data_IF_159102647783
#
_entry.id   IF_159102647783
#
_cell.length_a   1.000
_cell.length_b   1.000
_cell.length_c   1.000
_cell.angle_alpha   90.00
_cell.angle_beta   90.00
_cell.angle_gamma   90.00
#
_symmetry.space_group_name_H-M   'P 1'
#
loop_
_entity.id
_entity.type
_entity.pdbx_description
1 polymer ?
#
# COMPACT_ATOMS: atom_id res chain seq x y z
N UNK A 1 5.30 -12.16 -25.14
CA UNK A 1 5.59 -11.12 -25.56
C UNK A 1 4.50 -10.05 -24.99
N UNK A 2 4.28 -8.99 -24.53
CA UNK A 2 3.78 -8.42 -23.88
C UNK A 2 2.59 -7.88 -25.23
N UNK A 3 0.75 -7.92 -25.20
CA UNK A 3 0.56 -7.97 -26.14
C UNK A 3 -0.39 -5.98 -25.58
N UNK A 4 1.17 -5.41 -25.90
CA UNK A 4 0.34 -3.98 -25.51
C UNK A 4 1.00 -2.80 -26.26
N UNK A 5 0.07 -2.02 -27.15
CA UNK A 5 0.36 -1.30 -27.65
C UNK A 5 0.73 0.33 -27.37
N UNK A 6 1.33 0.97 -28.09
CA UNK A 6 1.62 2.36 -27.83
C UNK A 6 0.70 3.02 -27.63
N UNK A 7 -0.41 3.05 -27.94
CA UNK A 7 -1.59 3.80 -28.21
C UNK A 7 -2.22 3.45 -26.86
N UNK A 8 -2.33 2.23 -26.25
CA UNK A 8 -3.00 1.58 -24.78
C UNK A 8 -1.99 2.34 -23.92
N UNK A 9 -0.67 2.37 -23.52
CA UNK A 9 0.00 2.86 -23.10
C UNK A 9 -0.24 4.56 -22.48
N UNK A 10 -0.40 5.32 -23.96
CA UNK A 10 -0.85 6.52 -24.38
C UNK A 10 -2.27 7.00 -23.89
N UNK A 11 -3.21 6.28 -23.45
CA UNK A 11 -4.81 6.40 -23.45
C UNK A 11 -4.99 6.03 -22.04
N UNK A 12 -3.78 5.55 -21.52
CA UNK A 12 -3.60 4.81 -19.91
C UNK A 12 -3.00 5.96 -19.47
N UNK A 13 -2.03 6.95 -19.90
CA UNK A 13 -1.21 7.83 -19.05
C UNK A 13 -0.14 7.48 -18.70
N UNK A 14 0.22 6.20 -18.92
CA UNK A 14 1.65 5.90 -18.57
C UNK A 14 2.71 7.22 -19.39
N UNK A 15 2.74 7.94 -20.24
CA UNK A 15 3.68 9.01 -20.55
C UNK A 15 4.11 9.77 -19.43
N UNK A 16 3.19 9.96 -18.70
CA UNK A 16 3.02 11.32 -17.54
C UNK A 16 3.67 10.51 -16.30
N UNK A 17 4.68 11.83 -16.41
CA UNK A 17 5.74 11.75 -14.80
C UNK A 17 5.55 12.98 -14.18
N UNK A 18 6.10 12.92 -13.05
CA UNK A 18 5.86 14.18 -12.17
C UNK A 18 6.60 15.67 -12.75
N UNK A 19 6.84 16.75 -12.03
CA UNK A 19 6.53 18.26 -11.69
C UNK A 19 8.31 18.11 -11.88
N UNK A 20 8.94 19.04 -13.25
CA UNK A 20 10.16 19.28 -13.34
C UNK A 20 11.01 19.50 -12.01
N UNK A 21 10.54 19.53 -11.25
CA UNK A 21 11.34 19.99 -9.81
C UNK A 21 11.14 19.08 -8.81
N UNK A 22 10.78 18.10 -9.14
CA UNK A 22 11.14 16.89 -8.29
C UNK A 22 11.16 15.23 -8.90
N UNK A 23 11.65 15.54 -10.16
CA UNK A 23 12.98 14.41 -10.70
C UNK A 23 14.23 14.01 -10.28
N UNK A 24 14.55 13.28 -10.92
CA UNK A 24 15.38 12.27 -10.65
C UNK A 24 16.94 12.35 -11.75
N UNK A 25 17.87 12.88 -11.63
CA UNK A 25 18.93 13.54 -12.89
C UNK A 25 19.45 11.84 -13.59
N UNK A 26 19.28 10.98 -12.69
CA UNK A 26 19.66 9.47 -13.31
C UNK A 26 18.55 9.25 -14.26
N UNK A 27 16.84 9.89 -14.51
CA UNK A 27 16.00 9.10 -15.28
C UNK A 27 16.01 10.27 -16.32
N UNK A 28 16.99 10.89 -16.68
CA UNK A 28 17.21 11.87 -17.52
C UNK A 28 17.05 10.71 -19.32
N UNK A 29 17.60 9.97 -18.79
CA UNK A 29 17.66 8.72 -19.88
C UNK A 29 16.57 8.18 -20.75
N UNK A 30 15.50 8.19 -19.62
CA UNK A 30 14.06 7.63 -20.07
C UNK A 30 13.03 8.95 -19.92
N UNK A 31 13.33 10.12 -20.02
CA UNK A 31 12.88 11.36 -19.90
C UNK A 31 12.86 11.60 -21.50
N UNK A 32 11.99 11.83 -22.12
CA UNK A 32 11.58 11.95 -24.08
C UNK A 32 11.64 13.94 -24.15
N UNK A 33 10.59 14.57 -23.04
CA UNK A 33 10.57 15.89 -23.26
C UNK A 33 9.87 16.45 -22.20
N UNK A 34 9.55 17.46 -21.70
CA UNK A 34 8.82 18.22 -20.84
C UNK A 34 7.85 19.44 -21.46
N UNK A 35 6.41 19.18 -20.74
CA UNK A 35 5.36 20.26 -21.13
C UNK A 35 5.23 20.54 -19.68
N UNK A 36 4.15 21.83 -20.53
CA UNK A 36 3.30 22.49 -19.23
C UNK A 36 3.21 22.08 -17.56
N UNK A 37 5.35 21.63 -17.62
CA UNK A 37 5.71 21.54 -15.95
C UNK A 37 5.83 20.15 -15.99
N UNK A 38 5.09 19.25 -17.07
CA UNK A 38 5.12 17.67 -16.22
C UNK A 38 6.83 17.08 -17.08
N UNK A 39 6.80 16.22 -16.60
CA UNK A 39 7.78 15.26 -17.67
C UNK A 39 7.21 14.35 -18.44
N UNK A 40 7.58 14.52 -19.58
CA UNK A 40 7.12 12.91 -20.74
C UNK A 40 8.07 11.66 -20.60
N UNK A 41 7.44 10.53 -20.45
CA UNK A 41 8.20 9.58 -19.96
C UNK A 41 8.30 9.07 -21.68
N UNK A 42 9.86 8.15 -22.32
CA UNK A 42 9.52 7.67 -23.69
C UNK A 42 8.85 6.76 -23.14
N UNK A 43 7.57 6.21 -24.36
CA UNK A 43 6.74 5.31 -24.53
C UNK A 43 7.58 3.79 -25.29
N UNK A 44 8.47 4.04 -25.96
CA UNK A 44 9.16 3.30 -26.99
C UNK A 44 10.27 2.13 -25.70
N UNK A 45 10.94 3.50 -25.30
CA UNK A 45 11.56 2.66 -24.13
C UNK A 45 10.69 1.53 -22.97
N UNK A 46 9.77 2.62 -22.71
CA UNK A 46 9.00 1.52 -21.94
C UNK A 46 8.59 0.28 -22.45
N UNK A 47 7.82 0.12 -23.83
CA UNK A 47 7.49 -1.56 -24.10
C UNK A 47 8.74 -2.12 -24.34
N UNK A 48 10.23 -1.63 -24.49
CA UNK A 48 11.00 -2.73 -24.18
C UNK A 48 11.55 -3.05 -22.54
N UNK A 49 11.41 -2.23 -21.86
CA UNK A 49 11.48 -2.65 -20.95
C UNK A 49 10.28 -3.80 -19.95
N UNK A 50 9.29 -3.01 -20.53
CA UNK A 50 7.98 -4.08 -20.16
C UNK A 50 8.18 -5.27 -20.87
N UNK A 51 8.80 -5.53 -21.99
CA UNK A 51 9.08 -6.90 -22.55
C UNK A 51 10.05 -7.94 -21.63
N UNK A 52 11.31 -7.09 -21.16
CA UNK A 52 12.10 -7.48 -20.33
C UNK A 52 11.57 -7.69 -18.88
N UNK A 53 11.03 -7.25 -18.25
CA UNK A 53 9.96 -7.52 -16.93
C UNK A 53 9.46 -8.78 -17.16
N UNK A 54 8.32 -8.17 -18.62
CA UNK A 54 7.34 -10.06 -18.68
C UNK A 54 8.20 -11.33 -18.80
N UNK A 55 9.22 -11.64 -19.48
CA UNK A 55 9.56 -12.51 -19.88
C UNK A 55 10.72 -13.00 -18.38
N UNK A 56 11.12 -12.20 -18.10
CA UNK A 56 11.54 -12.61 -16.60
C UNK A 56 10.00 -12.74 -15.50
N UNK A 57 9.52 -12.33 -15.59
CA UNK A 57 8.08 -12.25 -14.68
C UNK A 57 8.02 -14.16 -15.01
N UNK A 58 7.42 -14.43 -16.34
CA UNK A 58 7.06 -15.45 -16.59
C UNK A 58 7.89 -16.75 -16.42
N UNK A 59 9.31 -16.46 -16.73
CA UNK A 59 10.15 -17.53 -16.32
C UNK A 59 10.25 -17.67 -14.77
N UNK A 60 10.32 -16.61 -13.96
CA UNK A 60 10.42 -16.80 -12.89
C UNK A 60 9.03 -17.59 -11.87
N UNK A 61 7.98 -17.52 -12.41
CA UNK A 61 6.85 -18.40 -12.27
C UNK A 61 6.81 -19.60 -13.04
N UNK A 62 7.36 -20.14 -14.03
CA UNK A 62 7.06 -21.30 -14.54
C UNK A 62 8.48 -21.92 -13.62
N UNK A 63 9.58 -21.50 -13.30
CA UNK A 63 10.45 -22.38 -12.44
C UNK A 63 9.77 -22.06 -11.04
N UNK A 64 8.81 -22.12 -10.87
CA UNK A 64 7.85 -22.71 -9.36
C UNK A 64 8.25 -21.10 -8.41
N UNK A 65 8.69 -19.79 -8.49
CA UNK A 65 8.92 -18.92 -7.92
C UNK A 65 7.82 -18.37 -7.25
N UNK A 66 7.56 -17.36 -6.61
CA UNK A 66 6.31 -16.65 -6.07
C UNK A 66 6.94 -14.76 -6.37
N UNK A 67 5.94 -14.15 -7.01
CA UNK A 67 6.33 -12.79 -7.17
C UNK A 67 4.85 -12.35 -6.14
N UNK A 68 5.74 -11.44 -5.34
CA UNK A 68 4.94 -10.65 -4.83
C UNK A 68 4.69 -9.21 -5.14
N UNK A 69 3.38 -8.36 -4.75
CA UNK A 69 2.77 -7.81 -5.19
C UNK A 69 2.96 -6.28 -4.16
N UNK A 70 3.44 -5.39 -4.45
CA UNK A 70 3.41 -4.44 -2.75
C UNK A 70 3.54 -3.20 -3.49
N UNK A 71 1.93 -2.06 -3.00
CA UNK A 71 1.60 -1.21 -3.18
C UNK A 71 0.95 -0.32 -2.23
N UNK A 72 1.44 0.32 -1.08
CA UNK A 72 0.73 1.04 -0.53
C UNK A 72 -0.35 2.29 -0.90
N UNK A 73 0.42 2.70 -2.36
CA UNK A 73 -0.45 3.91 -2.48
C UNK A 73 -1.99 3.86 -2.87
N UNK A 74 -2.78 5.05 -2.38
CA UNK A 74 -4.26 4.38 -2.27
C UNK A 74 -4.42 4.04 -4.26
N UNK A 75 -3.71 4.68 -5.24
CA UNK A 75 -4.46 4.61 -6.73
C UNK A 75 -4.28 3.28 -7.09
N UNK A 76 -3.40 2.14 -6.34
CA UNK A 76 -2.64 1.04 -6.39
C UNK A 76 -3.10 -0.04 -5.34
N UNK A 77 -3.42 0.20 -4.29
CA UNK A 77 -3.78 -0.62 -3.46
C UNK A 77 -5.17 -2.40 -3.76
N UNK A 78 -6.29 -1.30 -4.47
CA UNK A 78 -7.66 -2.30 -5.07
C UNK A 78 -6.92 -3.11 -6.13
N UNK A 79 -6.24 -2.49 -6.73
CA UNK A 79 -5.82 -2.81 -8.59
C UNK A 79 -4.54 -4.26 -8.26
N UNK A 80 -3.71 -4.07 -6.65
CA UNK A 80 -3.11 -4.93 -7.08
C UNK A 80 -3.54 -5.98 -6.29
N UNK A 81 -4.79 -5.65 -5.12
CA UNK A 81 -5.41 -7.11 -4.49
C UNK A 81 -6.34 -7.64 -5.10
N UNK A 82 -6.83 -6.94 -6.06
CA UNK A 82 -7.65 -7.99 -7.51
C UNK A 82 -6.90 -8.81 -8.07
N UNK A 83 -5.47 -7.96 -9.00
CA UNK A 83 -5.01 -8.60 -9.90
C UNK A 83 -4.18 -9.73 -9.53
N UNK A 84 -3.25 -9.70 -7.82
CA UNK A 84 -2.45 -10.94 -7.36
C UNK A 84 -3.53 -12.06 -6.80
N UNK A 85 -4.80 -11.80 -6.53
CA UNK A 85 -5.75 -12.54 -6.03
C UNK A 85 -6.42 -13.06 -7.42
N UNK A 86 -6.46 -12.85 -8.31
CA UNK A 86 -7.10 -13.38 -10.18
C UNK A 86 -5.52 -14.19 -10.22
N UNK A 87 -4.19 -14.15 -10.02
CA UNK A 87 -3.13 -14.98 -10.12
C UNK A 87 -3.17 -15.72 -8.76
N UNK A 88 -3.50 -15.72 -7.95
CA UNK A 88 -3.10 -16.76 -6.98
C UNK A 88 -1.93 -16.33 -6.39
N UNK A 89 -1.21 -14.83 -6.40
CA UNK A 89 0.02 -14.84 -5.45
C UNK A 89 -0.01 -13.57 -4.45
N UNK A 90 0.84 -13.43 -4.00
CA UNK A 90 0.80 -12.91 -2.68
C UNK A 90 1.16 -11.21 -2.70
N UNK A 91 0.62 -10.77 -1.74
CA UNK A 91 0.32 -8.90 -2.15
C UNK A 91 0.58 -8.48 -0.50
N UNK A 92 0.95 -7.51 -1.04
CA UNK A 92 1.03 -6.05 0.02
C UNK A 92 0.39 -4.69 0.22
N UNK A 93 -1.10 -4.56 0.36
CA UNK A 93 -1.49 -3.23 -0.29
C UNK A 93 -1.87 -2.53 0.65
N UNK A 94 -1.87 -2.60 1.74
CA UNK A 94 -2.14 -1.64 3.05
C UNK A 94 -0.95 -0.51 3.32
N UNK A 95 0.27 -1.81 3.86
CA UNK A 95 1.58 -0.88 4.64
C UNK A 95 2.35 -2.10 4.87
N UNK A 96 3.33 -1.97 4.67
CA UNK A 96 4.66 -2.37 4.57
C UNK A 96 5.29 -2.71 6.00
N UNK A 97 5.06 -3.57 7.02
CA UNK A 97 5.85 -4.25 8.13
C UNK A 97 7.35 -3.95 7.84
N UNK A 98 8.21 -3.05 8.22
CA UNK A 98 9.83 -3.21 7.99
C UNK A 98 10.16 -4.70 9.40
N UNK A 99 11.01 -5.15 8.22
CA UNK A 99 11.48 -6.61 8.52
C UNK A 99 10.20 -7.71 7.74
N UNK A 100 9.49 -7.43 6.90
CA UNK A 100 8.85 -8.46 6.26
C UNK A 100 9.49 -9.38 5.69
N UNK A 101 10.49 -9.23 4.89
CA UNK A 101 11.69 -10.03 3.68
C UNK A 101 12.84 -10.43 4.81
N UNK A 102 13.26 -9.69 5.57
CA UNK A 102 14.71 -9.49 6.22
C UNK A 102 14.41 -10.44 7.51
N UNK A 103 13.32 -10.42 8.00
CA UNK A 103 13.03 -11.18 9.64
C UNK A 103 11.86 -11.98 9.37
N UNK A 104 11.43 -12.79 8.13
CA UNK A 104 10.84 -13.77 8.01
C UNK A 104 10.20 -14.84 9.19
N UNK A 105 10.86 -15.52 9.94
CA UNK A 105 10.65 -15.89 10.78
C UNK A 105 9.80 -15.49 11.76
N UNK A 106 9.96 -14.00 12.28
CA UNK A 106 8.95 -13.37 13.04
C UNK A 106 7.20 -13.23 12.38
N UNK A 107 7.45 -12.75 11.06
CA UNK A 107 6.30 -13.16 10.35
C UNK A 107 5.54 -14.08 10.35
N UNK A 108 6.18 -14.95 10.18
CA UNK A 108 5.94 -16.32 10.47
C UNK A 108 5.28 -16.85 11.46
N UNK A 109 5.44 -16.48 12.53
CA UNK A 109 4.72 -16.40 13.51
C UNK A 109 3.56 -15.62 13.83
N UNK A 110 3.24 -14.69 13.30
CA UNK A 110 2.59 -13.35 13.43
C UNK A 110 1.15 -14.39 12.24
N UNK A 111 1.45 -14.81 11.43
CA UNK A 111 0.60 -15.87 10.36
C UNK A 111 0.09 -16.72 10.60
N UNK A 112 0.76 -17.65 11.25
CA UNK A 112 0.56 -18.56 12.30
C UNK A 112 -0.70 -17.80 13.38
N UNK A 113 -0.18 -17.30 14.10
CA UNK A 113 -1.63 -16.54 15.13
C UNK A 113 -2.67 -16.03 14.73
N UNK A 114 -2.34 -15.40 13.34
CA UNK A 114 -3.40 -15.30 12.32
C UNK A 114 -4.89 -16.69 11.85
N UNK A 115 -3.73 -17.53 11.63
CA UNK A 115 -4.82 -18.78 11.88
C UNK A 115 -5.39 -19.74 12.64
N UNK A 116 -4.39 -19.32 13.45
CA UNK A 116 -5.25 -19.82 15.13
C UNK A 116 -6.46 -19.17 15.33
N UNK A 117 -6.56 -17.86 15.04
CA UNK A 117 -7.76 -16.87 15.53
C UNK A 117 -8.76 -16.56 14.58
N UNK A 118 -8.50 -17.63 13.06
CA UNK A 118 -9.26 -17.89 12.00
C UNK A 118 -9.95 -19.08 13.01
N UNK A 119 -9.68 -19.38 12.89
CA UNK A 119 -9.96 -20.58 13.43
C UNK A 119 -10.96 -21.38 14.95
N UNK A 120 -10.90 -19.85 15.57
CA UNK A 120 -11.99 -19.71 16.61
C UNK A 120 -13.47 -19.32 16.29
N UNK A 121 -13.93 -19.85 16.86
CA UNK A 121 -15.46 -19.68 16.85
C UNK A 121 -16.14 -18.15 17.62
N UNK A 122 -16.41 -17.39 17.17
CA UNK A 122 -16.30 -15.96 17.18
C UNK A 122 -18.01 -16.10 17.47
N UNK A 123 -19.11 -16.57 17.30
CA UNK A 123 -20.64 -16.89 17.52
C UNK A 123 -20.81 -17.44 18.65
N UNK A 124 -20.47 -18.19 18.68
CA UNK A 124 -20.79 -19.20 20.00
C UNK A 124 -19.53 -19.17 21.32
N UNK A 125 -19.70 -18.67 22.54
CA UNK A 125 -18.53 -18.17 23.23
C UNK A 125 -18.32 -19.42 24.42
N UNK A 126 -19.39 -20.79 24.04
CA UNK A 126 -19.63 -21.80 24.96
C UNK A 126 -18.44 -22.85 24.28
N UNK A 127 -17.88 -22.49 23.18
CA UNK A 127 -17.57 -23.65 22.20
C UNK A 127 -15.60 -23.30 22.42
N UNK A 128 -15.07 -21.99 22.39
CA UNK A 128 -13.93 -21.51 22.79
C UNK A 128 -13.37 -21.46 23.60
N UNK A 129 -14.39 -21.73 25.39
CA UNK A 129 -13.88 -21.55 26.36
C UNK A 129 -12.94 -20.37 26.57
N UNK A 130 -13.71 -18.78 25.94
CA UNK A 130 -13.47 -17.46 26.09
C UNK A 130 -14.82 -17.05 26.64
N UNK A 131 -14.45 -15.71 27.39
CA UNK A 131 -15.70 -14.56 27.49
C UNK A 131 -16.04 -13.89 26.30
N UNK A 132 -17.22 -13.39 26.22
CA UNK A 132 -17.90 -12.56 25.29
C UNK A 132 -16.61 -11.16 24.86
N UNK A 133 -15.45 -10.97 26.11
CA UNK A 133 -15.04 -9.69 25.96
C UNK A 133 -13.70 -9.80 25.29
N UNK A 134 -13.26 -10.83 26.02
CA UNK A 134 -11.75 -11.38 25.04
C UNK A 134 -12.25 -12.28 23.73
N UNK A 135 -13.39 -12.65 23.22
CA UNK A 135 -13.57 -12.99 21.95
C UNK A 135 -13.48 -11.99 20.57
N UNK A 136 -14.21 -10.58 21.21
CA UNK A 136 -14.07 -9.37 20.70
C UNK A 136 -13.26 -8.56 20.86
N UNK A 137 -11.88 -8.93 21.71
CA UNK A 137 -10.64 -8.48 21.65
C UNK A 137 -9.91 -9.22 20.73
N UNK A 138 -10.10 -10.74 20.21
CA UNK A 138 -9.53 -12.06 19.42
C UNK A 138 -10.02 -11.47 18.22
N UNK A 139 -11.03 -11.01 17.79
CA UNK A 139 -12.07 -10.57 16.98
C UNK A 139 -10.89 -9.03 15.95
N UNK A 140 -10.37 -8.55 17.11
CA UNK A 140 -10.63 -6.99 16.59
C UNK A 140 -8.53 -7.67 16.40
N UNK A 141 -8.49 -8.39 16.86
CA UNK A 141 -7.06 -8.86 16.78
C UNK A 141 -7.36 -9.05 15.06
N UNK A 142 -7.35 -10.43 15.04
CA UNK A 142 -7.82 -10.76 13.55
C UNK A 142 -8.24 -9.79 12.70
N UNK A 143 -9.08 -8.88 12.82
CA UNK A 143 -9.06 -7.77 11.70
C UNK A 143 -8.53 -7.03 11.29
N UNK A 144 -7.17 -6.33 12.50
CA UNK A 144 -5.79 -6.07 12.15
C UNK A 144 -5.15 -6.75 11.50
N UNK A 145 -5.25 -7.88 11.53
CA UNK A 145 -4.04 -8.95 11.19
C UNK A 145 -4.66 -9.37 9.76
N UNK A 146 -5.72 -9.07 9.16
CA UNK A 146 -6.36 -9.31 7.75
C UNK A 146 -5.62 -8.32 7.34
N UNK A 147 -6.16 -7.04 8.04
CA UNK A 147 -5.90 -5.91 6.98
C UNK A 147 -4.49 -5.91 6.36
N UNK A 148 -3.74 -6.34 7.66
CA UNK A 148 -1.86 -6.07 7.14
C UNK A 148 -1.47 -7.26 6.25
N UNK A 149 -1.21 -8.45 6.83
CA UNK A 149 -0.78 -9.48 6.40
C UNK A 149 -1.90 -10.43 5.40
N UNK A 150 -2.98 -9.98 5.00
CA UNK A 150 -3.92 -11.22 4.17
C UNK A 150 -3.65 -11.46 3.28
N UNK A 151 -2.89 -10.78 2.45
CA UNK A 151 -2.43 -11.18 0.80
C UNK A 151 -0.97 -12.02 1.00
N UNK A 152 -0.40 -11.81 2.23
CA UNK A 152 0.52 -13.19 2.47
C UNK A 152 0.69 -14.16 3.22
N UNK A 153 -0.88 -14.40 3.46
CA UNK A 153 -1.71 -15.30 4.19
C UNK A 153 -1.08 -16.90 4.13
N UNK A 154 -0.79 -16.90 2.74
CA UNK A 154 -0.39 -18.60 2.32
C UNK A 154 0.64 -18.67 1.61
N UNK A 155 1.77 -17.41 2.12
CA UNK A 155 3.06 -17.72 2.12
C UNK A 155 3.59 -18.42 3.34
N UNK A 156 4.58 -19.27 2.59
CA UNK A 156 5.52 -20.48 3.25
C UNK A 156 7.01 -19.84 3.35
N UNK A 157 7.37 -19.39 1.95
CA UNK A 157 8.87 -19.04 1.95
C UNK A 157 8.96 -17.16 1.32
N UNK A 158 9.98 -16.73 1.57
CA UNK A 158 10.04 -15.63 1.09
C UNK A 158 10.58 -15.66 -0.64
N UNK A 159 9.82 -14.41 -1.55
CA UNK A 159 9.75 -14.45 -2.69
C UNK A 159 10.62 -14.43 -3.59
N UNK A 160 10.52 -15.03 -4.73
CA UNK A 160 11.38 -15.06 -5.60
C UNK A 160 11.85 -13.68 -6.52
N UNK A 161 10.93 -13.20 -6.25
CA UNK A 161 11.11 -11.54 -6.71
C UNK A 161 9.94 -10.67 -6.51
N UNK A 162 9.77 -9.32 -6.93
CA UNK A 162 9.18 -8.21 -6.22
C UNK A 162 8.77 -7.01 -7.23
N UNK A 163 7.12 -7.09 -6.88
CA UNK A 163 6.65 -5.79 -8.19
C UNK A 163 6.35 -5.26 -7.20
N UNK A 164 7.10 -3.79 -7.49
CA UNK A 164 6.97 -2.58 -6.45
C UNK A 164 5.91 -1.31 -7.47
N UNK A 165 5.11 -1.13 -7.09
CA UNK A 165 4.41 0.67 -7.46
C UNK A 165 4.95 1.39 -6.17
N UNK A 166 5.61 2.73 -7.41
CA UNK A 166 6.21 3.49 -6.39
C UNK A 166 7.39 3.25 -5.18
N UNK A 167 8.78 3.48 -5.91
CA UNK A 167 9.77 2.70 -5.04
C UNK A 167 10.19 3.57 -3.48
N UNK A 168 9.74 5.22 -3.98
CA UNK A 168 10.32 6.02 -3.04
C UNK A 168 9.46 5.98 -1.86
N UNK A 169 7.66 5.76 -1.84
CA UNK A 169 6.79 5.71 -1.27
C UNK A 169 7.44 3.92 -0.43
N UNK A 170 7.79 3.35 -1.36
CA UNK A 170 7.45 1.36 -0.57
C UNK A 170 9.17 1.47 -0.55
N UNK A 171 10.34 2.32 -0.73
CA UNK A 171 11.53 2.23 0.17
C UNK A 171 11.83 1.26 1.03
N UNK A 172 11.71 1.06 1.77
CA UNK A 172 11.70 0.22 2.51
C UNK A 172 11.68 -1.58 2.15
N UNK A 173 10.43 -1.79 1.45
CA UNK A 173 10.43 -3.21 0.50
C UNK A 173 11.42 -3.27 -0.22
N UNK A 174 11.96 -2.00 -1.17
CA UNK A 174 12.99 -2.26 -1.71
C UNK A 174 14.93 -2.52 -1.09
N UNK A 175 14.70 -2.06 -0.12
CA UNK A 175 16.06 -2.14 0.84
C UNK A 175 15.93 -3.46 1.19
N UNK A 176 14.92 -3.71 1.79
CA UNK A 176 14.93 -5.16 1.88
C UNK A 176 15.01 -6.32 1.00
N UNK A 177 14.78 -6.38 0.07
CA UNK A 177 14.74 -6.96 -1.13
C UNK A 177 16.09 -6.59 -1.42
N UNK A 178 16.09 -5.69 -2.03
CA UNK A 178 17.81 -5.47 -2.33
C UNK A 178 19.25 -6.33 -1.25
N UNK A 179 18.75 -6.16 0.20
CA UNK A 179 19.92 -6.98 0.76
C UNK A 179 19.09 -8.44 0.99
N UNK A 180 18.41 -8.88 0.37
CA UNK A 180 18.22 -10.42 0.41
C UNK A 180 18.94 -10.75 -1.17
N UNK A 181 18.86 -9.66 -1.74
CA UNK A 181 19.55 -10.38 -3.53
C UNK A 181 18.37 -10.77 -3.83
N UNK A 182 16.95 -10.23 -3.89
CA UNK A 182 15.81 -10.74 -4.29
C UNK A 182 15.56 -9.29 -5.62
N UNK A 183 15.21 -9.65 -6.81
CA UNK A 183 15.35 -8.83 -7.76
C UNK A 183 14.25 -8.28 -7.86
N UNK A 184 13.80 -6.73 -7.73
CA UNK A 184 13.29 -5.93 -8.14
C UNK A 184 12.83 -5.08 -9.15
N UNK A 185 11.54 -5.76 -9.25
CA UNK A 185 10.63 -4.86 -10.68
C UNK A 185 9.77 -3.91 -10.38
N UNK A 186 9.50 -3.21 -11.40
CA UNK A 186 8.58 -1.95 -10.44
C UNK A 186 8.05 -0.68 -11.84
N UNK A 187 7.11 0.05 -11.23
CA UNK A 187 7.18 1.08 -12.02
C UNK A 187 7.91 2.18 -11.36
N UNK A 188 8.72 2.71 -12.94
CA UNK A 188 9.61 3.74 -12.67
C UNK A 188 9.08 5.16 -13.12
N UNK A 189 8.82 5.88 -11.92
CA UNK A 189 8.42 7.06 -12.38
C UNK A 189 9.82 8.05 -12.83
N UNK A 190 9.60 9.30 -12.87
CA UNK A 190 10.89 10.50 -13.06
C UNK A 190 11.21 10.88 -11.66
N UNK A 191 10.63 10.59 -10.85
CA UNK A 191 11.31 10.63 -9.04
C UNK A 191 12.05 9.50 -8.69
N UNK A 192 12.36 8.28 -8.90
CA UNK A 192 12.80 7.11 -8.43
C UNK A 192 14.09 7.14 -9.35
N UNK A 193 14.87 6.11 -8.07
CA UNK A 193 16.12 6.38 -9.09
C UNK A 193 16.15 4.50 -9.60
N UNK A 194 16.51 4.79 -11.04
CA UNK A 194 16.89 3.72 -11.98
C UNK A 194 17.64 2.70 -11.41
N UNK A 195 18.51 2.86 -10.66
CA UNK A 195 19.71 1.70 -10.30
C UNK A 195 19.09 0.90 -8.81
N UNK A 196 17.85 1.54 -8.43
CA UNK A 196 17.04 0.31 -7.33
C UNK A 196 16.48 -0.78 -7.78
N UNK A 197 16.20 -1.02 -9.14
CA UNK A 197 15.43 -1.85 -10.05
C UNK A 197 16.09 -2.30 -10.51
N UNK A 198 15.85 -4.05 -10.86
CA UNK A 198 16.69 -4.91 -11.70
C UNK A 198 15.81 -4.95 -13.48
N UNK A 199 14.56 -4.69 -12.93
CA UNK A 199 13.93 -4.56 -14.11
C UNK A 199 13.01 -3.52 -13.87
N UNK A 200 13.88 -2.10 -14.68
CA UNK A 200 12.52 -1.08 -14.51
C UNK A 200 11.49 -1.15 -15.44
N UNK A 201 10.33 -0.46 -15.19
CA UNK A 201 9.36 -0.22 -16.36
C UNK A 201 9.18 1.72 -16.11
N UNK A 202 9.27 1.96 -16.92
CA UNK A 202 9.13 3.46 -17.06
C UNK A 202 7.86 3.73 -17.04
N UNK A 203 7.35 4.53 -16.68
CA UNK A 203 5.80 4.55 -16.26
C UNK A 203 5.40 5.69 -15.07
N UNK A 204 3.91 6.12 -15.12
CA UNK A 204 3.08 6.33 -14.20
C UNK A 204 2.59 5.40 -12.72
N UNK A 205 3.30 6.20 -11.88
CA UNK A 205 2.55 5.74 -10.51
C UNK A 205 1.32 6.23 -10.16
N UNK A 206 0.93 7.31 -10.66
CA UNK A 206 0.66 8.27 -9.84
C UNK A 206 -1.47 7.68 -10.51
N UNK A 207 -1.53 7.77 -11.21
CA UNK A 207 -2.41 7.31 -12.55
C UNK A 207 -2.90 5.78 -12.12
N UNK A 208 -4.71 5.85 -11.99
CA UNK A 208 -5.31 4.95 -11.47
C UNK A 208 -5.39 3.72 -12.60
N UNK A 209 -5.38 4.30 -14.10
CA UNK A 209 -5.22 3.67 -15.33
C UNK A 209 -3.86 3.52 -15.58
N UNK A 210 -3.18 3.96 -15.63
CA UNK A 210 -1.58 3.52 -15.73
C UNK A 210 -1.22 2.56 -14.54
N UNK A 211 -1.11 2.26 -13.28
CA UNK A 211 -1.22 1.43 -12.41
C UNK A 211 -1.29 -0.01 -12.55
N UNK A 212 -2.87 -0.02 -13.00
CA UNK A 212 -4.10 -0.92 -13.49
C UNK A 212 -3.08 -1.58 -14.61
N UNK A 213 -3.39 -1.12 -15.75
CA UNK A 213 -2.91 -1.90 -17.13
C UNK A 213 -1.13 -2.03 -16.70
N UNK A 214 -0.27 -1.90 -15.87
CA UNK A 214 0.99 -1.81 -16.13
C UNK A 214 0.75 -3.12 -14.68
N UNK A 215 0.36 -3.26 -13.94
CA UNK A 215 0.06 -4.25 -12.84
C UNK A 215 -1.08 -5.61 -13.29
N UNK A 216 -1.78 -5.03 -14.50
CA UNK A 216 -2.19 -6.22 -15.17
C UNK A 216 -1.01 -7.19 -16.15
N UNK A 217 -0.69 -6.35 -16.56
CA UNK A 217 0.38 -6.49 -17.95
C UNK A 217 1.01 -8.25 -16.51
N UNK A 218 2.03 -7.66 -15.75
CA UNK A 218 2.62 -8.33 -15.06
C UNK A 218 1.74 -9.56 -14.11
N UNK A 219 0.62 -9.09 -13.89
CA UNK A 219 -0.33 -10.30 -13.36
C UNK A 219 -0.52 -11.62 -14.52
N UNK A 220 -0.89 -10.67 -15.90
CA UNK A 220 -0.70 -12.11 -17.05
C UNK A 220 0.47 -12.60 -17.31
N UNK A 221 1.47 -11.93 -17.55
CA UNK A 221 2.61 -12.58 -17.34
C UNK A 221 2.88 -13.81 -16.26
N UNK A 222 2.71 -13.76 -15.00
CA UNK A 222 2.57 -14.49 -14.06
C UNK A 222 1.74 -15.72 -14.19
N UNK A 223 0.67 -15.30 -14.64
CA UNK A 223 -0.68 -16.41 -15.04
C UNK A 223 -0.09 -17.44 -16.16
N UNK A 224 0.76 -16.80 -17.31
CA UNK A 224 1.23 -17.16 -18.15
C UNK A 224 2.21 -18.39 -17.98
N UNK A 225 2.62 -17.78 -17.17
CA UNK A 225 4.25 -18.96 -16.33
C UNK A 225 3.60 -20.08 -15.66
N UNK A 226 2.34 -19.66 -14.28
CA UNK A 226 1.73 -21.06 -14.22
C UNK A 226 1.00 -21.75 -14.92
N UNK A 227 0.81 -21.03 -15.93
CA UNK A 227 0.18 -22.21 -17.00
C UNK A 227 0.98 -22.79 -17.42
N UNK A 228 2.54 -22.35 -18.07
CA UNK A 228 3.53 -22.85 -18.62
C UNK A 228 3.83 -24.19 -17.67
N UNK A 229 4.36 -23.55 -16.28
CA UNK A 229 4.83 -24.98 -15.13
C UNK A 229 3.70 -26.51 -14.94
N UNK A 230 1.91 -25.76 -15.40
CA UNK A 230 1.58 -27.32 -15.21
C UNK A 230 1.01 -27.97 -16.82
N UNK A 231 1.56 -27.15 -17.26
CA UNK A 231 1.74 -27.92 -18.63
C UNK A 231 3.21 -27.56 -19.91
N UNK A 232 4.24 -29.05 -19.29
CA UNK A 232 5.19 -28.24 -20.05
C UNK A 232 5.15 -29.04 -20.84
N UNK A 233 5.16 -28.41 -22.05
CA UNK A 233 5.45 -28.56 -23.62
C UNK A 233 6.79 -29.57 -24.26
N UNK A 234 7.55 -29.81 -22.87
CA UNK A 234 8.89 -30.39 -23.20
C UNK A 234 9.26 -31.58 -22.27
N UNK A 235 9.90 -32.42 -22.39
CA UNK A 235 9.85 -33.95 -22.07
C UNK A 235 10.70 -33.96 -20.69
N UNK A 236 9.91 -33.16 -19.65
CA UNK A 236 10.49 -32.98 -18.50
C UNK A 236 9.34 -33.73 -17.69
N UNK A 237 8.75 -34.68 -18.08
CA UNK A 237 7.28 -34.92 -17.42
C UNK A 237 7.46 -36.08 -16.49
N UNK A 238 8.49 -36.22 -15.36
CA UNK A 238 7.93 -36.73 -14.16
C UNK A 238 8.03 -35.84 -13.09
N UNK A 239 7.49 -34.87 -12.58
CA UNK A 239 6.97 -33.85 -11.41
C UNK A 239 5.74 -33.12 -11.45
N UNK A 240 4.82 -33.23 -12.86
CA UNK A 240 3.86 -32.45 -13.06
C UNK A 240 2.47 -33.15 -11.81
N UNK A 241 2.79 -32.58 -10.72
CA UNK A 241 0.91 -31.95 -9.92
C UNK A 241 0.25 -31.55 -11.14
N UNK A 242 -0.67 -32.46 -11.50
CA UNK A 242 -1.94 -31.87 -11.89
C UNK A 242 -2.46 -30.08 -11.48
N UNK A 243 -2.79 -29.68 -12.23
CA UNK A 243 -3.25 -27.96 -11.54
C UNK A 243 -4.98 -28.65 -10.95
N UNK A 244 -5.11 -28.14 -9.21
CA UNK A 244 -6.05 -28.58 -8.79
C UNK A 244 -7.16 -27.79 -9.55
N UNK A 245 -8.37 -28.23 -9.56
CA UNK A 245 -9.45 -27.68 -10.35
C UNK A 245 -10.09 -26.44 -10.11
N UNK A 246 -9.52 -25.90 -8.70
CA UNK A 246 -10.02 -24.40 -8.13
C UNK A 246 -9.17 -23.67 -8.31
N UNK A 247 -7.70 -23.86 -9.38
CA UNK A 247 -6.79 -22.52 -9.62
C UNK A 247 -7.37 -22.58 -11.07
N UNK A 248 -7.96 -23.71 -11.82
CA UNK A 248 -8.20 -23.10 -13.33
C UNK A 248 -9.59 -22.44 -13.53
N UNK A 249 -10.35 -22.40 -12.41
CA UNK A 249 -11.84 -21.96 -12.75
C UNK A 249 -11.61 -20.05 -12.10
N UNK A 250 -10.70 -19.97 -11.15
CA UNK A 250 -9.97 -18.58 -10.85
C UNK A 250 -9.25 -18.25 -12.20
N UNK A 251 -8.25 -18.11 -12.73
CA UNK A 251 -7.75 -18.47 -13.86
C UNK A 251 -8.65 -18.12 -15.34
N UNK A 252 -10.02 -18.66 -15.25
CA UNK A 252 -10.12 -18.88 -16.66
C UNK A 252 -12.07 -17.59 -16.25
N UNK A 253 -12.44 -17.42 -15.38
CA UNK A 253 -13.24 -16.93 -14.71
C UNK A 253 -12.61 -15.04 -15.53
N UNK A 254 -13.56 -14.30 -16.99
CA UNK A 254 -13.24 -13.06 -16.88
C UNK A 254 -13.95 -12.61 -15.73
N UNK A 255 -13.38 -11.64 -15.18
CA UNK A 255 -13.97 -10.71 -14.53
C UNK A 255 -13.96 -9.35 -15.51
N UNK A 256 -15.39 -9.59 -16.14
CA UNK A 256 -15.62 -8.04 -16.89
C UNK A 256 -15.97 -7.24 -15.70
N UNK A 257 -14.46 -5.93 -15.69
CA UNK A 257 -14.23 -5.01 -15.25
C UNK A 257 -15.24 -3.63 -16.23
N UNK A 258 -16.39 -3.72 -16.33
CA UNK A 258 -16.81 -2.63 -17.29
C UNK A 258 -16.23 -1.21 -16.19
N UNK A 259 -15.63 -0.50 -17.03
CA UNK A 259 -14.57 0.69 -16.35
C UNK A 259 -16.06 1.58 -16.23
N UNK A 260 -17.34 1.74 -16.42
CA UNK A 260 -18.31 2.66 -15.69
C UNK A 260 -19.01 2.07 -14.25
N UNK A 261 -18.09 1.36 -13.63
CA UNK A 261 -19.22 1.13 -13.02
C UNK A 261 -18.34 1.73 -11.85
N UNK A 262 -17.13 1.75 -11.73
CA UNK A 262 -15.91 3.00 -10.85
C UNK A 262 -16.32 3.86 -11.37
N UNK A 263 -17.00 4.45 -12.31
CA UNK A 263 -17.37 6.02 -11.96
C UNK A 263 -18.49 6.35 -10.97
N UNK A 264 -19.58 5.32 -10.41
CA UNK A 264 -20.71 5.58 -10.05
C UNK A 264 -20.30 5.47 -8.19
N UNK A 265 -19.81 4.58 -8.24
CA UNK A 265 -19.23 4.56 -7.01
C UNK A 265 -18.23 5.82 -6.17
N UNK A 266 -17.80 6.31 -7.18
CA UNK A 266 -16.46 7.48 -7.31
C UNK A 266 -17.71 9.06 -6.88
N UNK A 267 -18.90 8.77 -7.62
CA UNK A 267 -19.60 9.59 -7.44
C UNK A 267 -20.75 9.99 -6.79
N UNK A 268 -20.97 8.77 -6.36
CA UNK A 268 -21.94 8.69 -4.68
C UNK A 268 -21.16 8.69 -3.57
N UNK A 269 -19.84 8.46 -3.41
CA UNK A 269 -18.68 8.74 -2.27
C UNK A 269 -18.44 10.29 -2.17
N UNK A 270 -18.91 11.41 -3.17
CA UNK A 270 -18.65 12.40 -2.88
C UNK A 270 -19.56 13.50 -2.84
N UNK A 271 -20.83 12.91 -3.24
CA UNK A 271 -21.65 13.56 -2.96
C UNK A 271 -22.64 13.77 -1.51
N UNK A 272 -22.02 12.04 -0.68
CA UNK A 272 -22.32 11.95 0.78
C UNK A 272 -21.57 13.08 1.44
N UNK A 273 -20.08 13.42 0.88
CA UNK A 273 -19.05 14.06 1.71
C UNK A 273 -19.61 15.95 1.59
N UNK A 274 -20.47 15.98 0.64
CA UNK A 274 -21.03 17.61 0.49
C UNK A 274 -22.22 17.63 1.00
N UNK A 275 -22.95 16.68 1.36
CA UNK A 275 -24.14 16.90 2.32
C UNK A 275 -23.53 16.86 3.82
N UNK A 276 -22.58 16.50 4.27
CA UNK A 276 -22.04 16.32 5.55
C UNK A 276 -21.17 17.60 5.95
N UNK A 277 -20.91 17.91 4.88
CA UNK A 277 -19.72 19.73 5.09
C UNK A 277 -20.86 20.99 5.42
N UNK A 278 -21.85 20.68 4.90
CA UNK A 278 -23.24 22.11 5.01
C UNK A 278 -24.11 22.34 5.89
N UNK A 279 -23.25 21.35 7.17
CA UNK A 279 -24.85 21.45 8.25
C UNK A 279 -23.93 22.01 9.57
N UNK A 280 -22.57 22.39 9.81
CA UNK A 280 -22.22 23.40 10.85
C UNK A 280 -21.79 24.45 10.50
N UNK A 281 -22.27 25.60 11.12
CA UNK A 281 -21.82 26.82 10.95
C UNK A 281 -23.22 28.39 10.34
N UNK A 282 -24.09 28.41 11.55
CA UNK A 282 -24.31 29.57 11.37
C UNK A 282 -24.90 30.42 12.73
N UNK A 283 -24.16 31.70 13.01
CA UNK A 283 -24.73 31.63 14.70
C UNK A 283 -25.99 32.29 14.96
N UNK A 284 -26.06 32.30 16.23
CA UNK A 284 -26.63 33.03 16.87
C UNK A 284 -26.58 34.30 17.38
N UNK A 285 -27.66 35.38 16.91
CA UNK A 285 -27.18 36.52 17.81
C UNK A 285 -28.78 37.43 17.74
N UNK A 286 -29.26 37.69 19.25
CA UNK A 286 -30.11 39.04 19.37
C UNK A 286 -31.45 39.05 19.41
N UNK A 287 -31.97 38.28 20.71
CA UNK A 287 -32.94 39.37 21.04
C UNK A 287 -33.05 39.38 22.98
N UNK A 288 -33.34 41.13 23.30
CA UNK A 288 -32.99 41.61 24.19
C UNK A 288 -34.44 41.54 24.87
N UNK A 289 -35.01 41.68 26.35
CA UNK A 289 -35.96 42.63 26.57
C UNK A 289 -35.55 42.17 28.10
N UNK A 290 -35.92 43.47 28.96
CA UNK A 290 -35.31 44.37 29.65
C UNK A 290 -36.09 44.15 31.47
N UNK A 291 -35.95 44.47 32.48
CA UNK A 291 -35.93 45.08 33.39
C UNK A 291 -34.91 45.44 34.79
N UNK A 292 -34.52 46.59 35.02
CA UNK A 292 -35.19 47.49 36.29
C UNK A 292 -34.34 47.10 37.35
N UNK A 293 -32.89 47.65 37.62
CA UNK A 293 -32.96 49.32 38.71
C UNK A 293 -32.60 48.83 39.63
N UNK A 294 -31.97 50.02 40.60
CA UNK A 294 -31.52 49.98 41.81
C UNK A 294 -30.11 49.92 42.48
N UNK A 295 -29.52 50.69 42.65
CA UNK A 295 -29.13 51.46 43.94
C UNK A 295 -27.81 51.02 44.58
N UNK A 296 -26.77 52.04 44.72
CA UNK A 296 -26.10 51.97 45.89
C UNK A 296 -25.51 50.77 46.69
N UNK A 297 -23.97 51.55 47.49
CA UNK A 297 -22.95 52.55 47.84
C UNK A 297 -22.26 51.90 48.75
N UNK A 298 -20.70 52.17 48.69
CA UNK A 298 -20.13 52.48 50.14
C UNK A 298 -19.66 51.26 50.37
N UNK A 299 -17.85 50.48 50.88
CA UNK A 299 -17.46 51.43 51.52
C UNK A 299 -15.64 50.94 51.07
N UNK A 300 -14.72 52.03 51.37
CA UNK A 300 -13.14 51.55 51.78
C UNK A 300 -12.67 52.65 52.41
N UNK A 301 -11.72 52.45 52.91
CA UNK A 301 -10.55 51.53 52.80
C UNK A 301 -9.85 51.10 54.32
N UNK A 302 -8.78 50.35 54.89
CA UNK A 302 -7.75 50.17 55.66
C UNK A 302 -6.44 49.82 54.65
N UNK A 303 -5.55 50.43 54.56
CA UNK A 303 -3.90 50.24 53.93
C UNK A 303 -3.55 49.59 55.55
N UNK A 304 -2.07 48.76 55.77
CA UNK A 304 -1.04 48.99 55.26
C UNK A 304 0.17 48.08 55.10
N UNK A 305 1.06 48.11 53.97
CA UNK A 305 2.18 47.99 53.82
C UNK A 305 3.05 46.68 54.88
N UNK A 306 4.11 45.79 54.45
CA UNK A 306 5.00 45.67 53.68
C UNK A 306 5.78 45.03 53.57
N UNK A 307 6.32 44.45 52.26
CA UNK A 307 7.71 44.18 51.67
C UNK A 307 8.26 42.87 52.84
N UNK A 308 9.08 42.10 52.05
CA UNK A 308 10.30 41.64 50.91
C UNK A 308 10.91 40.19 51.27
N UNK A 309 11.43 40.04 50.35
CA UNK A 309 12.38 38.89 50.09
C UNK A 309 12.09 37.11 50.84
N UNK A 310 12.56 36.17 50.16
CA UNK A 310 13.65 35.85 49.41
C UNK A 310 13.77 35.38 48.39
N UNK A 311 14.65 35.11 47.17
CA UNK A 311 14.51 33.63 46.28
C UNK A 311 16.06 33.44 46.45
N UNK A 312 16.39 32.67 46.83
CA UNK A 312 17.48 31.53 46.47
C UNK A 312 17.59 30.19 47.46
N UNK A 313 17.29 29.21 46.85
CA UNK A 313 17.99 28.09 47.01
C UNK A 313 17.54 26.71 46.44
N UNK A 314 18.67 25.88 46.12
CA UNK A 314 18.37 24.42 45.05
C UNK A 314 19.03 23.78 43.58
N UNK A 315 20.17 24.53 43.80
CA UNK A 315 20.95 23.86 42.38
C UNK A 315 22.01 23.39 43.46
N UNK A 316 22.84 22.37 42.90
CA UNK A 316 23.57 21.45 43.41
C UNK A 316 23.91 20.51 44.71
N UNK A 317 23.59 19.69 44.38
CA UNK A 317 24.09 18.18 44.72
C UNK A 317 23.28 16.86 43.52
N UNK A 318 24.46 15.81 42.66
CA UNK A 318 25.37 15.08 43.57
C UNK A 318 26.35 15.05 42.08
N UNK A 319 28.17 15.57 41.98
CA UNK A 319 28.95 14.87 41.57
C UNK A 319 29.59 15.03 42.56
N UNK A 320 30.76 13.28 42.62
CA UNK A 320 31.32 12.95 43.02
C UNK A 320 31.82 12.40 44.53
N UNK A 321 31.46 11.14 44.50
CA UNK A 321 32.69 9.83 45.34
C UNK A 321 31.66 8.59 45.24
N UNK A 322 32.77 7.97 44.40
CA UNK A 322 33.77 7.71 43.88
C UNK A 322 34.07 5.98 43.59
N UNK A 323 35.16 5.21 43.07
CA UNK A 323 35.28 4.07 42.32
C UNK A 323 35.22 3.62 41.64
#
# INVERSE_FOLDING_TARGET
MAVVTIRQLLDSGVHFGHRTQRWNPKMKRFILTERSGNHIIDLQQSLVYIDQAYEFVKETVAHGGTILFVGTKKQAQEILAEQATRVGQPYVNQRWLGGLLTNFQTISKRLARMKELEELDYEVPANSGFTKKELLLKKRELDKLHKSLGGIRNMTKTPSAIWVVDAKREHLAVNEATKLGIPVIGILDTNADPDEFQYPIPGNDDAIRSVGLLTRIIADAAAEGLIQRHNPTDETAEAAEPLADWERELLETPVVTDVAEVETIATESDADRAGAAAREVAPATAEAEAADDAAEAVESPVEDEAADKDAADEAEAVKEAAE
#
